data_IF_858081610945
#
_entry.id   IF_858081610945
#
_cell.length_a   1.000
_cell.length_b   1.000
_cell.length_c   1.000
_cell.angle_alpha   90.00
_cell.angle_beta   90.00
_cell.angle_gamma   90.00
#
_symmetry.space_group_name_H-M   'P 1'
#
loop_
_entity.id
_entity.type
_entity.pdbx_description
1 polymer ?
#
# COMPACT_ATOMS: atom_id res chain seq x y z
N UNK A 1 -5.12 -11.11 -9.04
CA UNK A 1 -4.15 -10.73 -8.45
C UNK A 1 -3.80 -9.10 -9.58
N UNK A 2 -3.69 -7.66 -8.85
CA UNK A 2 -2.97 -6.84 -10.30
C UNK A 2 -1.30 -7.28 -10.25
N UNK A 3 -0.96 -6.45 -11.27
CA UNK A 3 0.88 -6.40 -11.15
C UNK A 3 0.99 -5.56 -9.78
N UNK A 4 0.79 -4.37 -9.40
CA UNK A 4 1.51 -3.78 -9.06
C UNK A 4 1.29 -4.69 -6.87
N UNK A 5 -0.04 -5.60 -7.00
CA UNK A 5 0.33 -6.50 -5.78
C UNK A 5 1.23 -7.41 -5.92
N UNK A 6 1.96 -7.94 -7.07
CA UNK A 6 2.33 -9.67 -7.29
C UNK A 6 3.44 -8.48 -6.83
N UNK A 7 4.06 -7.25 -7.22
CA UNK A 7 5.60 -6.77 -7.40
C UNK A 7 5.57 -6.64 -5.56
N UNK A 8 4.81 -5.86 -4.98
CA UNK A 8 4.74 -5.64 -3.61
C UNK A 8 5.26 -7.09 -2.79
N UNK A 9 4.77 -8.30 -3.17
CA UNK A 9 4.71 -9.36 -2.44
C UNK A 9 5.92 -9.40 -2.82
N UNK A 10 6.65 -9.61 -3.92
CA UNK A 10 7.63 -10.51 -4.71
C UNK A 10 8.83 -9.48 -4.02
N UNK A 11 8.59 -8.06 -3.79
CA UNK A 11 9.66 -7.37 -2.98
C UNK A 11 9.89 -7.41 -1.64
N UNK A 12 8.80 -8.06 -0.82
CA UNK A 12 8.43 -7.83 0.62
C UNK A 12 9.72 -9.40 0.50
N UNK A 13 9.13 -10.55 -0.15
CA UNK A 13 9.77 -11.71 -0.41
C UNK A 13 11.31 -11.77 -0.09
N UNK A 14 11.49 -11.23 -1.20
CA UNK A 14 13.28 -10.98 -1.59
C UNK A 14 13.67 -10.04 -0.24
N UNK A 15 13.22 -9.51 0.45
CA UNK A 15 13.67 -8.79 2.09
C UNK A 15 13.20 -9.30 3.16
N UNK A 16 12.99 -10.84 3.05
CA UNK A 16 12.43 -11.76 3.86
C UNK A 16 11.62 -11.28 5.07
N UNK A 17 10.79 -10.39 4.47
CA UNK A 17 9.78 -10.19 5.82
C UNK A 17 8.52 -10.84 5.64
N UNK A 18 8.18 -10.94 6.89
CA UNK A 18 7.08 -12.54 7.56
C UNK A 18 5.65 -12.16 6.88
N UNK A 19 5.33 -13.47 6.70
CA UNK A 19 3.83 -13.73 6.18
C UNK A 19 2.82 -12.40 6.81
N UNK A 20 2.76 -12.42 8.24
CA UNK A 20 2.14 -11.36 8.88
C UNK A 20 2.41 -9.92 8.66
N UNK A 21 3.51 -9.55 8.38
CA UNK A 21 3.94 -7.98 7.83
C UNK A 21 4.03 -7.81 7.07
N UNK A 22 3.63 -8.97 5.20
CA UNK A 22 3.14 -8.97 3.89
C UNK A 22 1.85 -8.46 3.99
N UNK A 23 0.77 -9.34 5.15
CA UNK A 23 -0.47 -8.84 5.04
C UNK A 23 -0.88 -7.54 5.89
N UNK A 24 -0.04 -7.21 6.58
CA UNK A 24 -0.36 -5.62 7.07
C UNK A 24 0.39 -4.75 5.65
N UNK A 25 0.96 -4.60 5.19
CA UNK A 25 1.41 -4.14 4.57
C UNK A 25 0.26 -3.65 3.26
N UNK A 26 -0.06 -4.98 2.87
CA UNK A 26 -1.00 -5.06 1.64
C UNK A 26 -2.07 -4.02 2.26
N UNK A 27 -2.85 -4.70 3.63
CA UNK A 27 -3.81 -3.83 4.05
C UNK A 27 -3.47 -2.39 4.49
N UNK A 28 -2.64 -1.76 4.40
CA UNK A 28 -2.27 -0.44 4.35
C UNK A 28 -2.52 -0.13 2.72
N UNK A 29 -2.09 -0.67 1.94
CA UNK A 29 -1.93 -0.02 0.30
C UNK A 29 -3.53 -0.50 -0.50
N UNK A 30 -4.23 -1.31 0.47
CA UNK A 30 -5.55 -1.21 0.19
C UNK A 30 -6.50 -0.29 0.84
N UNK A 31 -6.44 0.19 2.24
CA UNK A 31 -6.81 1.17 2.26
C UNK A 31 -6.69 2.84 1.86
N UNK A 32 -5.43 2.76 1.22
CA UNK A 32 -5.11 3.93 0.58
C UNK A 32 -5.89 4.25 -1.09
N UNK A 33 -5.89 2.89 -2.13
CA UNK A 33 -6.88 3.04 -2.61
C UNK A 33 -8.36 2.61 -2.44
N UNK A 34 -9.06 2.50 -1.41
CA UNK A 34 -10.19 2.55 -1.00
C UNK A 34 -10.62 4.55 -0.65
N UNK A 35 -9.56 4.91 0.23
CA UNK A 35 -9.21 6.66 0.25
C UNK A 35 -9.71 7.05 -1.24
N UNK A 36 -8.87 6.93 -1.88
CA UNK A 36 -8.67 7.75 -3.11
C UNK A 36 -9.77 7.46 -4.15
N UNK A 37 -10.29 5.93 -4.33
CA UNK A 37 -11.02 5.00 -5.14
C UNK A 37 -10.23 4.56 -6.50
N UNK A 38 -9.28 4.39 -6.19
CA UNK A 38 -8.37 4.31 -7.94
C UNK A 38 -7.00 3.55 -7.22
N UNK A 39 -6.47 2.87 -8.47
CA UNK A 39 -5.52 2.36 -7.82
C UNK A 39 -4.38 3.30 -7.75
N UNK A 40 -3.32 2.42 -6.30
CA UNK A 40 -2.36 3.05 -6.31
C UNK A 40 -1.25 3.36 -6.98
N UNK A 41 -1.40 2.46 -8.01
CA UNK A 41 -0.39 2.53 -9.07
C UNK A 41 -0.51 4.25 -10.03
N UNK A 42 -1.86 5.11 -10.02
CA UNK A 42 -2.19 6.23 -10.29
C UNK A 42 -2.20 7.36 -9.01
N UNK A 43 -1.38 6.95 -8.08
CA UNK A 43 -1.57 8.11 -6.98
C UNK A 43 0.12 8.59 -7.04
N UNK A 44 -0.58 10.21 -7.21
CA UNK A 44 1.42 10.97 -7.22
C UNK A 44 1.69 10.76 -5.46
N UNK A 45 2.76 11.48 -5.22
CA UNK A 45 3.44 11.36 -4.03
C UNK A 45 2.87 12.17 -2.93
N UNK A 46 2.23 13.52 -3.84
CA UNK A 46 1.62 14.23 -2.68
C UNK A 46 0.40 13.84 -1.71
N UNK A 47 -0.55 13.02 -3.08
CA UNK A 47 -1.51 12.08 -2.55
C UNK A 47 -1.39 11.34 -1.34
N UNK A 48 -0.38 10.51 -1.92
CA UNK A 48 0.61 9.39 -0.60
C UNK A 48 0.49 10.16 1.03
N UNK A 49 1.29 11.63 0.38
CA UNK A 49 1.35 12.45 2.09
C UNK A 49 0.37 13.06 2.30
N UNK A 50 -0.61 13.29 1.89
CA UNK A 50 -1.90 13.46 2.47
C UNK A 50 -2.46 12.53 3.11
N UNK A 51 -3.00 11.39 2.28
CA UNK A 51 -3.30 9.99 2.74
C UNK A 51 -2.57 9.94 4.39
N UNK A 52 -1.01 9.98 4.12
CA UNK A 52 -0.36 9.49 5.67
C UNK A 52 -0.71 10.55 6.56
N UNK A 53 -0.90 11.86 6.30
CA UNK A 53 -1.47 13.20 7.28
C UNK A 53 -2.97 12.67 7.66
N UNK A 54 -3.77 11.98 6.64
CA UNK A 54 -4.78 11.87 7.40
C UNK A 54 -4.89 10.79 8.38
N UNK A 55 -3.81 9.45 8.39
CA UNK A 55 -4.06 8.46 9.04
C UNK A 55 -3.68 8.71 10.40
N UNK A 56 -2.63 9.85 10.81
CA UNK A 56 -1.94 10.59 11.56
C UNK A 56 -2.99 11.31 12.67
N UNK A 57 -3.62 11.77 11.97
CA UNK A 57 -4.72 12.77 12.62
C UNK A 57 -5.92 12.11 12.42
N UNK A 58 -6.06 11.50 12.66
CA UNK A 58 -7.47 10.53 13.13
C UNK A 58 -7.00 9.16 14.28
#
# INVERSE_FOLDING_TARGET
MSPLRKRMIEDMQLRNLSKSTQRAYLHYIIGLARFYQTSPENLSLEELREYQLYLVNE
#
